data_IF_975195056697
#
_entry.id   IF_975195056697
#
_cell.length_a   1.000
_cell.length_b   1.000
_cell.length_c   1.000
_cell.angle_alpha   90.00
_cell.angle_beta   90.00
_cell.angle_gamma   90.00
#
_symmetry.space_group_name_H-M   'P 1'
#
loop_
_entity.id
_entity.type
_entity.pdbx_description
1 polymer ?
#
# COMPACT_ATOMS: atom_id res chain seq x y z
N UNK A 1 -11.97 11.96 11.37
CA UNK A 1 -10.67 12.59 10.46
C UNK A 1 -10.60 11.61 9.40
N UNK A 2 -10.67 12.43 8.61
CA UNK A 2 -10.23 11.26 7.07
C UNK A 2 -8.88 11.09 7.10
N UNK A 3 -8.57 10.04 6.36
CA UNK A 3 -7.36 9.34 6.44
C UNK A 3 -6.22 9.96 5.01
N UNK A 4 -5.16 10.22 4.67
CA UNK A 4 -4.49 11.16 3.79
C UNK A 4 -4.42 10.17 3.06
N UNK A 5 -4.25 10.01 1.85
CA UNK A 5 -3.56 9.45 0.38
C UNK A 5 -2.65 8.89 1.04
N UNK A 6 -1.18 10.00 1.46
CA UNK A 6 -0.15 9.65 1.65
C UNK A 6 -0.08 8.18 2.95
N UNK A 7 -1.04 8.62 3.83
CA UNK A 7 -1.06 7.32 4.84
C UNK A 7 -1.57 5.93 4.13
N UNK A 8 -2.66 5.82 3.21
CA UNK A 8 -3.19 4.41 2.75
C UNK A 8 -2.08 4.42 1.73
N UNK A 9 -1.55 5.12 0.98
CA UNK A 9 -0.66 4.03 -0.42
C UNK A 9 0.61 3.59 0.90
N UNK A 10 0.73 4.37 1.41
CA UNK A 10 2.36 3.72 2.53
C UNK A 10 2.33 2.41 2.48
N UNK A 11 1.00 1.74 3.38
CA UNK A 11 0.81 0.16 3.67
C UNK A 11 1.34 -0.19 2.62
N UNK A 12 0.78 -0.29 1.47
CA UNK A 12 1.01 -0.86 0.39
C UNK A 12 2.62 -0.90 -0.77
N UNK A 13 3.56 -0.08 0.42
CA UNK A 13 4.97 0.45 -0.02
C UNK A 13 4.77 1.16 -1.57
N UNK A 14 3.72 1.78 -1.71
CA UNK A 14 3.22 2.93 -2.35
C UNK A 14 3.64 4.00 -1.92
N UNK A 15 4.65 4.91 -2.77
CA UNK A 15 4.94 6.47 -2.00
C UNK A 15 3.44 7.50 -2.89
N UNK A 16 3.32 8.51 -1.97
CA UNK A 16 2.27 9.29 -2.30
C UNK A 16 2.13 9.92 -3.65
N UNK A 17 3.03 10.41 -4.94
CA UNK A 17 2.93 10.55 -6.08
C UNK A 17 2.78 9.56 -6.72
N UNK A 18 2.90 7.90 -6.48
CA UNK A 18 2.89 7.05 -7.51
C UNK A 18 0.95 6.68 -6.91
N UNK A 19 0.58 6.85 -5.52
CA UNK A 19 -0.79 6.97 -5.12
C UNK A 19 -1.48 7.78 -6.04
N UNK A 20 -0.91 9.10 -5.78
CA UNK A 20 -2.02 10.11 -6.85
C UNK A 20 -2.29 9.81 -8.35
N UNK A 21 -1.31 9.18 -8.63
CA UNK A 21 -1.39 8.62 -10.20
C UNK A 21 -2.31 7.28 -10.59
N UNK A 22 -2.30 6.81 -9.46
CA UNK A 22 -3.38 5.44 -9.57
C UNK A 22 -4.75 6.22 -9.18
N UNK A 23 -5.15 7.39 -8.16
CA UNK A 23 -6.36 7.67 -8.36
C UNK A 23 -7.01 8.73 -9.07
N UNK A 24 -5.66 9.74 -10.27
CA UNK A 24 -6.44 9.56 -11.59
C UNK A 24 -6.41 8.45 -12.89
N UNK A 25 -6.78 7.35 -12.71
CA UNK A 25 -6.68 6.47 -13.50
C UNK A 25 -5.50 5.56 -14.00
N UNK A 26 -4.27 5.54 -13.62
CA UNK A 26 -3.08 5.13 -13.84
C UNK A 26 -3.72 3.70 -13.46
N UNK A 27 -3.11 2.46 -14.17
CA UNK A 27 -3.17 1.02 -14.64
C UNK A 27 -2.68 0.65 -13.02
N UNK A 28 -3.36 0.35 -11.55
CA UNK A 28 -2.55 -0.50 -10.49
C UNK A 28 -1.78 -1.74 -11.21
N UNK A 29 -0.26 -1.58 -11.04
CA UNK A 29 0.20 -3.24 -10.73
C UNK A 29 -0.71 -4.17 -10.42
N UNK A 30 -0.01 -5.12 -10.91
CA UNK A 30 -0.88 -5.99 -10.79
C UNK A 30 -0.54 -6.87 -8.46
N UNK A 31 0.84 -6.66 -8.16
CA UNK A 31 0.70 -7.01 -6.93
C UNK A 31 0.09 -6.08 -6.05
N UNK A 32 -0.10 -4.88 -6.37
CA UNK A 32 -0.65 -3.88 -5.58
C UNK A 32 -2.18 -4.09 -5.56
N UNK A 33 -2.99 -4.42 -6.68
CA UNK A 33 -4.21 -4.80 -6.77
C UNK A 33 -4.60 -6.67 -6.05
N UNK A 34 -3.93 -7.13 -5.89
CA UNK A 34 -3.81 -8.50 -4.82
C UNK A 34 -4.02 -8.05 -3.48
N UNK A 35 -3.10 -7.07 -3.28
CA UNK A 35 -2.99 -7.11 -1.78
C UNK A 35 -4.48 -5.91 -1.66
N UNK A 36 -4.66 -4.87 -2.41
CA UNK A 36 -5.77 -4.60 -1.68
C UNK A 36 -7.13 -5.12 -1.82
N UNK A 37 -7.31 -5.81 -2.55
CA UNK A 37 -8.32 -7.00 -2.42
C UNK A 37 -8.01 -7.65 -0.97
N UNK A 38 -7.21 -8.73 -1.09
CA UNK A 38 -6.94 -9.10 0.02
C UNK A 38 -7.24 -8.09 1.50
N UNK A 39 -6.89 -6.94 1.85
CA UNK A 39 -7.00 -6.20 2.71
C UNK A 39 -8.44 -5.64 2.93
N UNK A 40 -9.16 -5.41 1.78
CA UNK A 40 -10.75 -5.08 1.10
C UNK A 40 -11.43 -5.83 2.38
N UNK A 41 -10.93 -7.25 1.51
CA UNK A 41 -11.48 -8.42 1.98
C UNK A 41 -11.36 -8.79 3.57
N UNK A 42 -10.64 -8.25 4.20
CA UNK A 42 -10.11 -8.33 5.99
C UNK A 42 -9.45 -9.99 5.75
N UNK A 43 -8.72 -9.97 5.09
CA UNK A 43 -8.02 -10.96 4.82
C UNK A 43 -6.54 -10.57 5.37
N UNK A 44 -6.22 -9.77 5.03
CA UNK A 44 -5.06 -8.98 5.80
C UNK A 44 -5.47 -7.49 6.52
N UNK A 45 -4.57 -7.18 6.93
CA UNK A 45 -4.75 -5.86 8.02
C UNK A 45 -3.59 -5.26 8.13
N UNK A 46 -3.96 -4.04 8.86
CA UNK A 46 -2.81 -3.15 8.97
C UNK A 46 -1.56 -3.67 9.27
N UNK A 47 -1.46 -4.44 10.39
CA UNK A 47 -0.52 -5.47 10.73
C UNK A 47 0.19 -5.96 10.35
N UNK A 48 -0.15 -6.99 9.46
CA UNK A 48 0.38 -8.00 8.60
C UNK A 48 1.29 -6.74 7.27
N UNK A 49 0.34 -6.06 6.96
CA UNK A 49 1.12 -4.70 6.06
C UNK A 49 2.78 -4.07 6.95
N UNK A 50 2.60 -3.81 7.66
CA UNK A 50 3.71 -3.16 8.42
C UNK A 50 4.54 -4.33 8.88
N UNK A 51 4.08 -5.57 9.23
CA UNK A 51 5.45 -6.56 9.54
C UNK A 51 6.38 -6.64 8.29
N UNK A 52 5.41 -6.88 6.93
CA UNK A 52 5.93 -7.51 6.11
C UNK A 52 6.90 -6.45 5.25
N UNK A 53 6.36 -5.07 5.67
CA UNK A 53 7.28 -3.62 5.22
C UNK A 53 8.20 -3.58 5.73
N UNK A 54 8.60 -3.85 6.99
CA UNK A 54 9.74 -4.29 8.04
C UNK A 54 10.73 -5.07 7.41
N UNK A 55 10.41 -6.28 6.87
CA UNK A 55 10.89 -7.03 6.36
C UNK A 55 11.84 -7.18 4.70
N UNK A 56 10.89 -6.45 4.37
CA UNK A 56 11.03 -5.65 3.18
C UNK A 56 12.66 -4.41 3.16
N UNK A 57 12.37 -4.07 4.28
CA UNK A 57 13.49 -2.76 4.54
C UNK A 57 14.17 -2.85 5.55
N UNK A 58 15.65 -3.78 5.44
CA UNK A 58 16.45 -4.23 6.49
C UNK A 58 17.40 -3.16 6.15
N UNK A 59 17.62 -2.43 5.19
CA UNK A 59 18.76 -1.53 5.21
C UNK A 59 18.28 -0.87 4.06
N UNK A 60 17.59 0.41 3.75
CA UNK A 60 18.38 1.13 2.13
C UNK A 60 20.20 1.96 2.64
N UNK A 61 20.90 0.42 2.38
CA UNK A 61 21.93 0.97 2.79
C UNK A 61 22.65 1.70 1.59
#
# INVERSE_FOLDING_TARGET
MKESQTIFWRRFGVSQSRGSRFEQGLPLPAPVQILLHLYLAGRINDRDLSESLAQIDPSND
#
